data_IF_175304999062
#
_entry.id   IF_175304999062
#
_cell.length_a   1.000
_cell.length_b   1.000
_cell.length_c   1.000
_cell.angle_alpha   90.00
_cell.angle_beta   90.00
_cell.angle_gamma   90.00
#
_symmetry.space_group_name_H-M   'P 1'
#
loop_
_entity.id
_entity.type
_entity.pdbx_description
1 polymer ?
#
# COMPACT_ATOMS: atom_id res chain seq x y z
N UNK A 1 -13.08 -2.31 -13.80
CA UNK A 1 -12.63 -0.71 -12.91
C UNK A 1 -11.31 -0.64 -13.07
N UNK A 2 -10.58 -0.40 -13.83
CA UNK A 2 -9.02 -0.04 -13.71
C UNK A 2 -8.63 1.01 -12.60
N UNK A 3 -7.84 0.57 -11.53
CA UNK A 3 -7.52 1.58 -10.66
C UNK A 3 -5.82 2.03 -10.94
N UNK A 4 -6.05 3.03 -11.48
CA UNK A 4 -4.77 3.45 -12.27
C UNK A 4 -3.26 3.48 -10.80
N UNK A 5 -2.09 3.04 -10.73
CA UNK A 5 -1.70 2.78 -10.06
C UNK A 5 -1.31 4.09 -9.39
N UNK A 6 -1.07 5.49 -9.84
CA UNK A 6 -1.04 6.85 -9.32
C UNK A 6 -2.28 7.08 -8.25
N UNK A 7 -3.39 6.57 -8.40
CA UNK A 7 -4.53 6.48 -7.71
C UNK A 7 -4.46 5.91 -6.26
N UNK A 8 -3.64 4.58 -6.93
CA UNK A 8 -4.09 3.52 -5.44
C UNK A 8 -2.64 4.02 -4.92
N UNK A 9 -1.45 4.87 -5.28
CA UNK A 9 -0.43 5.06 -4.25
C UNK A 9 -1.46 6.50 -3.72
N UNK A 10 -1.89 7.35 -4.14
CA UNK A 10 -2.42 8.53 -3.52
C UNK A 10 -3.26 7.91 -2.04
N UNK A 11 -4.06 7.11 -2.58
CA UNK A 11 -5.33 6.68 -1.61
C UNK A 11 -4.92 6.03 -0.33
N UNK A 12 -3.30 5.27 -0.54
CA UNK A 12 -2.77 4.25 0.47
C UNK A 12 -2.25 5.83 1.47
N UNK A 13 -1.33 6.79 0.67
CA UNK A 13 -0.71 7.87 1.91
C UNK A 13 -1.32 8.67 2.33
N UNK A 14 -3.01 9.04 1.49
CA UNK A 14 -4.28 9.52 2.51
C UNK A 14 -3.94 8.60 3.62
N UNK A 15 -4.76 7.70 3.45
CA UNK A 15 -5.16 6.61 4.74
C UNK A 15 -4.01 6.64 5.40
N UNK A 16 -3.06 6.41 5.35
CA UNK A 16 -2.18 6.43 6.04
C UNK A 16 -1.65 7.78 6.92
N UNK A 17 -1.89 8.69 6.52
CA UNK A 17 -1.76 10.08 7.26
C UNK A 17 -2.95 10.34 8.31
N UNK A 18 -4.21 9.70 7.65
CA UNK A 18 -5.59 10.01 8.40
C UNK A 18 -5.27 9.74 10.23
N UNK A 19 -5.79 10.66 10.96
CA UNK A 19 -5.75 10.61 12.53
C UNK A 19 -7.18 10.28 13.13
N UNK A 20 -8.20 10.31 11.95
CA UNK A 20 -9.67 10.34 12.76
C UNK A 20 -10.14 9.23 12.99
N UNK A 21 -9.12 8.42 13.19
CA UNK A 21 -10.09 6.83 13.94
C UNK A 21 -10.54 5.61 13.22
N UNK A 22 -10.82 6.13 11.81
CA UNK A 22 -11.74 5.84 10.87
C UNK A 22 -11.19 4.19 10.74
N UNK A 23 -11.77 3.27 10.33
CA UNK A 23 -11.43 2.19 10.12
C UNK A 23 -10.64 1.33 8.69
N UNK A 24 -10.77 2.67 7.90
CA UNK A 24 -9.85 2.36 6.65
C UNK A 24 -8.18 2.34 6.75
N UNK A 25 -7.91 2.98 8.24
CA UNK A 25 -6.63 3.31 8.57
C UNK A 25 -5.89 1.49 9.11
N UNK A 26 -6.94 1.29 10.49
CA UNK A 26 -7.11 0.09 10.98
C UNK A 26 -7.18 -1.13 10.12
N UNK A 27 -7.69 -1.42 9.42
CA UNK A 27 -8.00 -2.45 8.18
C UNK A 27 -6.65 -2.32 7.53
N UNK A 28 -6.62 -1.22 6.98
CA UNK A 28 -4.83 -1.42 5.96
C UNK A 28 -3.56 -1.54 6.88
N UNK A 29 -3.83 -1.15 7.76
CA UNK A 29 -2.38 -1.36 8.99
C UNK A 29 -2.29 -2.69 9.55
N UNK A 30 -3.75 -3.56 9.56
CA UNK A 30 -3.75 -5.01 10.18
C UNK A 30 -3.09 -5.74 9.56
N UNK A 31 -2.12 -6.61 10.24
CA UNK A 31 -1.24 -7.47 10.05
C UNK A 31 -1.70 -8.81 10.47
N UNK A 32 -1.72 -9.74 10.01
CA UNK A 32 -2.35 -11.10 10.83
C UNK A 32 -0.51 -11.95 11.49
N UNK A 33 -0.62 -11.50 12.33
CA UNK A 33 0.37 -12.04 13.28
C UNK A 33 0.71 -13.02 13.18
N UNK A 34 -0.54 -14.11 13.14
CA UNK A 34 -0.46 -15.86 13.40
C UNK A 34 -1.25 -16.14 12.58
N UNK A 35 -1.04 -17.68 12.21
CA UNK A 35 -1.85 -18.08 11.16
C UNK A 35 -1.27 -18.30 9.51
N UNK A 36 -1.38 -19.44 9.32
CA UNK A 36 -1.05 -19.93 8.09
C UNK A 36 -2.68 -19.37 7.42
N UNK A 37 -2.61 -19.02 5.96
CA UNK A 37 -3.93 -19.08 4.90
C UNK A 37 -4.45 -20.41 4.57
N UNK A 38 -5.51 -20.32 4.45
CA UNK A 38 -6.21 -21.61 3.42
C UNK A 38 -5.72 -21.76 2.19
N UNK A 39 -4.97 -22.66 1.20
CA UNK A 39 -4.72 -22.57 0.06
C UNK A 39 -5.87 -22.64 -0.85
N UNK A 40 -5.57 -21.84 -1.88
CA UNK A 40 -6.45 -21.43 -2.84
C UNK A 40 -7.17 -20.50 -4.13
N UNK A 41 -6.29 -19.19 -3.10
CA UNK A 41 -6.18 -17.94 -3.52
C UNK A 41 -4.68 -17.05 -3.61
N UNK A 42 -4.58 -16.68 -4.68
CA UNK A 42 -3.07 -15.91 -4.77
C UNK A 42 -2.86 -15.63 -3.62
N UNK A 43 -1.36 -15.54 -3.29
CA UNK A 43 -0.93 -15.20 -2.10
C UNK A 43 -1.07 -14.00 -2.03
N UNK A 44 -0.98 -13.04 -2.99
CA UNK A 44 -0.80 -11.27 -2.89
C UNK A 44 -2.17 -10.90 -2.79
N UNK A 45 -1.97 -9.63 -1.29
CA UNK A 45 -2.41 -8.77 -0.64
C UNK A 45 -2.38 -7.61 -1.67
N UNK A 46 -3.33 -6.76 -1.06
CA UNK A 46 -3.61 -5.58 -2.02
C UNK A 46 -2.05 -4.44 -1.02
N UNK A 47 -2.01 -4.64 0.09
CA UNK A 47 -0.75 -3.85 0.40
C UNK A 47 0.63 -4.20 -0.18
N UNK A 48 0.79 -5.68 -0.85
CA UNK A 48 2.33 -6.05 -1.40
C UNK A 48 3.20 -5.34 -2.28
N UNK A 49 2.24 -5.00 -2.76
CA UNK A 49 2.55 -3.71 -4.39
C UNK A 49 3.74 -2.31 -3.48
N UNK A 50 2.67 -1.95 -2.29
CA UNK A 50 2.82 -0.90 -2.09
C UNK A 50 4.61 -1.22 -1.02
N UNK A 51 4.43 -2.45 -0.62
CA UNK A 51 5.37 -2.73 0.29
C UNK A 51 6.48 -3.21 -0.28
N UNK A 52 6.54 -3.81 -1.89
CA UNK A 52 7.73 -3.71 -2.44
C UNK A 52 8.27 -2.49 -2.77
N UNK A 53 8.03 -1.30 -3.13
CA UNK A 53 8.35 -0.17 -2.73
C UNK A 53 8.56 0.48 -2.22
N UNK A 54 7.47 0.11 -1.04
CA UNK A 54 7.86 1.45 0.50
C UNK A 54 8.08 0.62 1.77
N UNK A 55 8.48 -0.30 1.90
CA UNK A 55 9.06 -1.77 2.43
C UNK A 55 7.82 -1.31 3.62
N UNK A 56 8.46 -2.70 4.31
CA UNK A 56 7.47 -3.33 5.61
C UNK A 56 7.17 -2.76 6.49
N UNK A 57 7.46 -0.90 6.84
CA UNK A 57 7.07 -0.24 7.39
C UNK A 57 6.85 1.13 6.83
N UNK A 58 6.06 0.58 5.77
CA UNK A 58 5.23 1.53 4.45
C UNK A 58 4.28 2.84 5.44
N UNK A 59 3.53 2.15 6.45
CA UNK A 59 2.77 3.31 7.02
C UNK A 59 3.25 4.55 7.55
N UNK A 60 4.38 4.09 8.01
CA UNK A 60 5.58 5.27 8.42
C UNK A 60 6.27 6.02 7.25
N UNK A 61 6.66 5.57 6.32
CA UNK A 61 6.93 6.00 5.22
C UNK A 61 6.03 7.18 4.26
N UNK A 62 4.81 6.57 4.50
CA UNK A 62 3.87 7.00 3.83
C UNK A 62 3.17 8.60 4.48
N UNK A 63 3.83 8.93 5.74
CA UNK A 63 3.09 9.88 6.76
C UNK A 63 4.51 11.02 6.25
N UNK A 64 5.51 10.58 6.07
CA UNK A 64 6.01 11.89 5.08
C UNK A 64 5.93 12.25 3.96
N UNK A 65 5.33 13.44 3.23
CA UNK A 65 4.74 13.55 2.02
C UNK A 65 5.98 13.49 1.26
N UNK A 66 7.08 14.19 1.52
CA UNK A 66 8.44 14.29 0.81
C UNK A 66 8.38 12.43 0.41
N UNK A 67 9.14 11.68 1.03
CA UNK A 67 9.28 10.31 1.02
C UNK A 67 8.40 9.25 0.17
N UNK A 68 6.65 9.64 0.64
CA UNK A 68 6.08 9.32 -0.20
C UNK A 68 5.86 9.78 -1.39
N UNK A 69 6.19 10.92 -2.21
CA UNK A 69 5.82 11.64 -3.36
C UNK A 69 7.02 10.96 -4.14
N UNK A 70 8.43 10.95 -3.35
CA UNK A 70 9.29 10.54 -4.40
C UNK A 70 9.48 8.85 -5.03
N UNK A 71 8.77 7.76 -3.56
CA UNK A 71 8.68 6.53 -3.84
C UNK A 71 7.01 6.17 -5.19
N UNK A 72 6.63 6.85 -5.30
CA UNK A 72 4.85 7.03 -6.16
C UNK A 72 5.57 6.79 -7.15
N UNK A 73 6.83 7.60 -7.81
CA UNK A 73 7.95 7.65 -9.26
C UNK A 73 8.13 6.47 -9.35
N UNK A 74 8.57 5.51 -8.33
CA UNK A 74 8.91 4.31 -8.59
C UNK A 74 7.94 2.87 -8.79
N UNK A 75 6.81 3.33 -7.84
CA UNK A 75 5.60 2.43 -8.10
C UNK A 75 4.89 2.62 -9.61
N UNK A 76 4.66 3.43 -9.71
CA UNK A 76 3.96 4.09 -11.21
C UNK A 76 4.77 3.78 -12.00
N UNK A 77 5.84 3.63 -12.17
CA UNK A 77 6.98 2.62 -13.40
C UNK A 77 6.86 1.18 -13.46
N UNK A 78 7.28 0.54 -12.24
CA UNK A 78 6.24 -0.88 -11.91
C UNK A 78 5.10 -1.37 -13.10
N UNK A 79 4.40 -0.47 -12.57
CA UNK A 79 3.06 -0.55 -12.89
C UNK A 79 3.08 -0.42 -14.63
N UNK A 80 3.84 0.40 -15.19
CA UNK A 80 4.12 0.65 -16.85
C UNK A 80 4.80 -0.39 -17.48
N UNK A 81 5.73 -0.79 -16.80
CA UNK A 81 7.11 -2.31 -17.48
C UNK A 81 5.88 -3.05 -17.19
N UNK A 82 4.61 -3.58 -16.59
CA UNK A 82 4.00 -4.65 -16.90
C UNK A 82 2.86 -4.66 -17.95
N UNK A 83 2.56 -3.58 -18.58
CA UNK A 83 1.86 -3.44 -19.55
C UNK A 83 2.22 -3.87 -20.97
#
# INVERSE_FOLDING_TARGET
MTVHPSSKWQWAGHVARRTDGRWARKVTEWRPRTGRRSVGRPPTRWTDDIVRVAGSQWMQVAACRSTWRTKGEAFVQQWTSLG
#
